data_IF_130295593004
#
_entry.id   IF_130295593004
#
_cell.length_a   1.000
_cell.length_b   1.000
_cell.length_c   1.000
_cell.angle_alpha   90.00
_cell.angle_beta   90.00
_cell.angle_gamma   90.00
#
_symmetry.space_group_name_H-M   'P 1'
#
loop_
_entity.id
_entity.type
_entity.pdbx_description
1 polymer ?
#
# COMPACT_ATOMS: atom_id res chain seq x y z
N UNK A 1 -2.90 -14.95 -0.63
CA UNK A 1 -3.64 -13.45 -0.57
C UNK A 1 -4.73 -13.49 -1.67
N UNK A 2 -5.81 -13.01 -1.14
CA UNK A 2 -6.78 -12.99 -2.28
C UNK A 2 -6.87 -11.38 -2.12
N UNK A 3 -7.04 -10.93 -3.48
CA UNK A 3 -6.12 -9.47 -3.94
C UNK A 3 -7.40 -9.15 -5.28
N UNK A 4 -8.90 -10.00 -5.18
CA UNK A 4 -10.42 -9.67 -5.58
C UNK A 4 -10.93 -7.69 -4.67
N UNK A 5 -10.28 -7.50 -3.97
CA UNK A 5 -10.82 -6.45 -3.88
C UNK A 5 -9.90 -5.31 -3.32
N UNK A 6 -8.74 -5.56 -3.97
CA UNK A 6 -7.70 -4.59 -3.84
C UNK A 6 -7.94 -3.27 -4.57
N UNK A 7 -8.97 -3.17 -5.64
CA UNK A 7 -9.13 -1.93 -6.48
C UNK A 7 -10.39 -1.14 -5.83
N UNK A 8 -11.17 -1.65 -4.69
CA UNK A 8 -12.30 -1.25 -3.55
C UNK A 8 -11.40 -0.75 -2.43
N UNK A 9 -10.93 -1.60 -1.97
CA UNK A 9 -10.36 -0.93 -0.97
C UNK A 9 -9.23 0.21 -1.13
N UNK A 10 -8.95 0.29 -2.28
CA UNK A 10 -7.94 1.56 -2.84
C UNK A 10 -8.72 2.74 -2.70
N UNK A 11 -10.11 2.29 -3.29
CA UNK A 11 -11.18 3.18 -3.75
C UNK A 11 -11.67 3.97 -2.52
N UNK A 12 -11.97 3.13 -1.35
CA UNK A 12 -12.52 3.54 -0.25
C UNK A 12 -11.46 4.07 0.69
N UNK A 13 -10.36 4.06 0.46
CA UNK A 13 -8.73 4.53 1.29
C UNK A 13 -9.13 6.31 1.06
N UNK A 14 -9.07 6.14 -0.89
CA UNK A 14 -9.11 7.27 -1.15
C UNK A 14 -10.10 8.30 -0.81
N UNK A 15 -11.48 7.47 -0.62
CA UNK A 15 -12.81 8.65 -0.24
C UNK A 15 -12.32 8.66 1.10
N UNK A 16 -11.56 8.45 1.75
CA UNK A 16 -11.48 8.30 3.34
C UNK A 16 -10.45 9.59 3.83
N UNK A 17 -9.28 9.89 2.63
CA UNK A 17 -8.34 10.88 2.88
C UNK A 17 -8.94 12.20 2.53
N UNK A 18 -9.06 11.84 0.80
CA UNK A 18 -9.88 13.15 0.52
C UNK A 18 -10.59 14.09 1.44
N UNK A 19 -11.49 12.97 2.19
CA UNK A 19 -12.31 13.95 3.44
C UNK A 19 -11.93 14.45 4.42
N UNK A 20 -10.59 13.94 5.04
CA UNK A 20 -9.89 14.64 5.86
C UNK A 20 -9.51 16.60 5.65
N UNK A 21 -10.08 17.32 5.94
CA UNK A 21 -9.40 18.75 6.24
C UNK A 21 -8.07 18.75 7.19
N UNK A 22 -7.36 17.85 7.41
CA UNK A 22 -6.25 17.57 8.38
C UNK A 22 -5.21 17.11 8.04
N UNK A 23 -4.00 17.15 8.49
CA UNK A 23 -2.63 16.15 8.06
C UNK A 23 -3.48 14.86 8.70
N UNK A 24 -3.06 13.60 7.55
CA UNK A 24 -3.48 12.60 7.93
C UNK A 24 -2.64 11.28 7.99
N UNK A 25 -2.70 10.18 8.90
CA UNK A 25 -1.35 8.95 8.81
C UNK A 25 -2.35 8.05 8.73
N UNK A 26 -2.46 7.23 7.41
CA UNK A 26 -2.87 6.03 7.60
C UNK A 26 -1.86 4.88 7.68
N UNK A 27 -1.69 4.34 9.07
CA UNK A 27 -1.23 2.96 9.33
C UNK A 27 -2.29 2.12 8.55
N UNK A 28 -1.86 0.55 8.54
CA UNK A 28 -3.00 -1.06 8.04
C UNK A 28 -1.78 -1.78 7.57
N UNK A 29 -2.68 -3.06 7.58
CA UNK A 29 -1.79 -3.85 6.75
C UNK A 29 -2.47 -3.73 5.36
N UNK A 30 -1.92 -3.34 4.56
CA UNK A 30 -2.66 -2.81 3.12
C UNK A 30 -2.30 -4.41 2.14
N UNK A 31 -1.91 -5.60 2.81
CA UNK A 31 -1.75 -6.65 1.82
C UNK A 31 -0.87 -6.26 0.45
N UNK A 32 -0.44 -5.03 0.44
CA UNK A 32 -0.22 -4.74 -1.33
C UNK A 32 1.17 -4.33 -1.37
N UNK A 33 2.16 -4.07 -1.92
CA UNK A 33 3.69 -3.82 -1.41
C UNK A 33 4.23 -2.66 -3.14
N UNK A 34 5.18 -1.72 -2.44
CA UNK A 34 5.26 -0.67 -3.18
C UNK A 34 6.55 -1.17 -4.13
N UNK A 35 7.48 -2.00 -3.29
CA UNK A 35 8.81 -1.96 -4.30
C UNK A 35 9.24 -3.56 -4.32
N UNK A 36 9.45 -4.26 -5.40
CA UNK A 36 9.77 -4.98 -5.53
C UNK A 36 10.79 -5.88 -4.50
N UNK A 37 11.83 -4.95 -3.99
CA UNK A 37 12.42 -5.32 -2.57
C UNK A 37 11.34 -5.65 -1.71
N UNK A 38 10.57 -5.11 -1.18
CA UNK A 38 9.95 -4.92 0.05
C UNK A 38 9.04 -6.31 -0.28
N UNK A 39 9.12 -7.23 -0.92
CA UNK A 39 8.74 -9.10 -1.34
C UNK A 39 10.78 -9.85 -1.10
N UNK A 40 10.86 -11.04 -0.58
CA UNK A 40 11.62 -12.13 -0.63
C UNK A 40 11.68 -12.81 -1.78
N UNK A 41 10.30 -13.36 -2.25
CA UNK A 41 10.24 -13.91 -3.45
C UNK A 41 10.06 -12.85 -4.89
N UNK A 42 10.38 -13.52 -6.26
CA UNK A 42 10.63 -12.78 -7.32
C UNK A 42 9.36 -12.59 -7.86
N UNK A 43 8.18 -13.47 -7.12
CA UNK A 43 7.02 -13.39 -7.83
C UNK A 43 6.31 -11.50 -7.00
N UNK A 44 6.79 -10.99 -7.79
CA UNK A 44 6.02 -9.55 -7.61
C UNK A 44 4.72 -9.32 -8.68
N UNK A 45 3.80 -8.59 -8.22
CA UNK A 45 2.82 -8.48 -9.27
C UNK A 45 2.58 -6.78 -9.66
N UNK A 46 3.25 -6.54 -10.63
CA UNK A 46 3.50 -5.20 -10.74
C UNK A 46 2.84 -4.46 -11.57
N UNK A 47 1.43 -4.94 -11.53
CA UNK A 47 0.37 -3.99 -12.44
C UNK A 47 -0.14 -3.74 -10.80
N UNK A 48 -0.21 -4.32 -9.31
CA UNK A 48 -1.00 -4.16 -8.58
C UNK A 48 0.23 -2.95 -7.61
N UNK A 49 1.36 -3.34 -7.70
CA UNK A 49 2.41 -2.12 -7.38
C UNK A 49 2.23 -0.70 -7.97
N UNK A 50 1.98 -0.73 -9.03
CA UNK A 50 1.47 0.38 -10.08
C UNK A 50 0.53 1.19 -9.35
N UNK A 51 -0.99 0.18 -9.06
CA UNK A 51 -2.23 1.14 -8.98
C UNK A 51 -1.27 0.86 -7.04
N UNK A 52 -1.22 0.76 -6.51
CA UNK A 52 -0.80 1.16 -5.29
C UNK A 52 -0.02 2.77 -5.29
N UNK A 53 0.77 2.68 -6.00
CA UNK A 53 1.72 3.76 -6.18
C UNK A 53 1.04 4.94 -7.00
N UNK A 54 0.19 4.76 -7.74
CA UNK A 54 -0.69 5.72 -8.85
C UNK A 54 -1.22 6.01 -7.40
N UNK A 55 -2.57 5.42 -7.05
CA UNK A 55 -3.18 5.78 -5.66
C UNK A 55 -2.25 6.68 -4.28
N UNK A 56 -1.23 6.09 -3.80
CA UNK A 56 -0.29 7.03 -3.15
C UNK A 56 -0.25 8.33 -3.87
N UNK A 57 0.74 8.72 -4.72
CA UNK A 57 0.98 9.87 -5.99
C UNK A 57 -0.51 10.45 -5.78
N UNK A 58 -1.65 10.24 -6.54
CA UNK A 58 -3.15 10.79 -6.02
C UNK A 58 -3.07 11.43 -5.11
N UNK A 59 -3.14 11.07 -3.57
CA UNK A 59 -3.60 10.66 -2.48
C UNK A 59 -2.08 12.29 -1.94
N UNK A 60 -1.27 12.68 -2.73
CA UNK A 60 -0.06 13.03 -2.18
C UNK A 60 0.49 12.47 -1.11
N UNK A 61 0.20 11.05 -0.44
CA UNK A 61 1.04 10.78 0.56
C UNK A 61 1.90 9.82 0.66
N UNK A 62 2.96 10.65 1.79
CA UNK A 62 4.25 9.71 1.83
C UNK A 62 4.29 8.72 2.65
N UNK A 63 5.75 8.15 2.37
CA UNK A 63 5.48 7.04 2.98
C UNK A 63 6.66 7.30 4.39
N UNK A 64 5.94 6.75 5.71
CA UNK A 64 7.00 6.82 6.82
C UNK A 64 7.48 5.42 7.08
N UNK A 65 9.36 5.35 6.47
CA UNK A 65 9.29 4.05 6.26
C UNK A 65 10.04 3.44 7.38
N UNK A 66 9.93 2.42 7.77
CA UNK A 66 10.15 1.64 9.28
C UNK A 66 11.73 1.01 9.01
N UNK A 67 11.86 1.64 10.66
CA UNK A 67 13.53 1.36 10.42
C UNK A 67 13.34 -0.10 10.81
N UNK A 68 14.64 -0.35 10.39
CA UNK A 68 15.02 -2.17 11.09
C UNK A 68 14.46 -3.22 10.60
N UNK A 69 13.31 -4.24 10.60
CA UNK A 69 12.89 -5.37 10.06
C UNK A 69 12.58 -4.58 8.86
N UNK A 70 13.08 -5.35 7.84
CA UNK A 70 12.69 -4.64 6.77
C UNK A 70 11.16 -6.10 5.90
N UNK A 71 10.78 -6.81 5.96
CA UNK A 71 9.18 -7.17 5.95
C UNK A 71 8.69 -7.22 7.36
N UNK A 72 7.15 -7.30 6.81
CA UNK A 72 6.00 -7.31 8.12
C UNK A 72 5.01 -8.52 8.31
N UNK A 73 5.00 -9.57 7.00
CA UNK A 73 4.68 -10.66 7.26
C UNK A 73 5.80 -11.79 6.73
N UNK A 74 5.14 -13.13 6.98
CA UNK A 74 5.85 -14.24 6.23
C UNK A 74 4.77 -15.54 6.07
N UNK A 75 4.35 -15.84 4.95
CA UNK A 75 3.29 -17.20 4.38
C UNK A 75 4.48 -18.35 4.94
N UNK A 76 3.88 -19.37 5.73
CA UNK A 76 4.55 -20.56 5.63
C UNK A 76 3.87 -21.44 4.44
#
# INVERSE_FOLDING_TARGET
ADHGRSADFLAELKTKVERCTISVVVPGDFNLIRWASYKSSPNVDRVRMRLFNDSIADLALREIARVGARFTWTNK
#
